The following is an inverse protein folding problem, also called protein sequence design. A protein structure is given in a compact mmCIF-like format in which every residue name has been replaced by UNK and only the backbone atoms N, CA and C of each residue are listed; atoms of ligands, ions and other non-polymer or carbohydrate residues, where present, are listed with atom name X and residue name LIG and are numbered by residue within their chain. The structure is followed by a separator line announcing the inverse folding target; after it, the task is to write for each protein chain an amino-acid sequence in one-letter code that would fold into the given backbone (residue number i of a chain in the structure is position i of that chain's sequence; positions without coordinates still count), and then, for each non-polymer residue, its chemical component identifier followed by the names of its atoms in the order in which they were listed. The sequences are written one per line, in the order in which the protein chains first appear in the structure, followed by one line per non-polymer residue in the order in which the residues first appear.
data_IF_814490423866
#
_entry.id   IF_814490423866
#
_cell.length_a   1.000
_cell.length_b   1.000
_cell.length_c   1.000
_cell.angle_alpha   90.00
_cell.angle_beta   90.00
_cell.angle_gamma   90.00
#
_symmetry.space_group_name_H-M   'P 1'
#
loop_
_entity.id
_entity.type
_entity.pdbx_description
1 polymer ?
#
# COMPACT_ATOMS: atom_id res chain seq x y z
N UNK A 1 -1.32 12.30 16.90
CA UNK A 1 -1.76 13.54 15.63
C UNK A 1 -2.45 12.07 14.42
N UNK A 2 -3.82 12.82 14.16
CA UNK A 2 -4.58 11.94 13.08
C UNK A 2 -3.41 13.05 11.32
N UNK A 3 -3.75 11.55 10.92
CA UNK A 3 -2.68 11.92 9.55
C UNK A 3 -3.68 12.66 8.78
N UNK A 4 -3.74 14.01 8.20
CA UNK A 4 -4.81 14.40 7.12
C UNK A 4 -4.82 13.78 6.21
N UNK A 5 -5.86 13.36 5.74
CA UNK A 5 -5.42 12.63 4.14
C UNK A 5 -4.99 13.42 3.04
N UNK A 6 -4.80 14.64 2.93
CA UNK A 6 -3.63 15.21 2.38
C UNK A 6 -1.91 14.78 2.35
N UNK A 7 -1.70 14.23 4.00
CA UNK A 7 -0.38 13.73 4.49
C UNK A 7 -0.33 12.38 3.74
N UNK A 8 -1.94 11.44 4.07
CA UNK A 8 -1.46 10.59 3.66
C UNK A 8 -1.15 10.37 1.98
N UNK A 9 -1.85 11.36 1.43
CA UNK A 9 -2.07 11.04 -0.03
C UNK A 9 -0.96 11.85 -0.78
N UNK A 10 0.05 12.55 0.22
CA UNK A 10 1.42 12.74 -0.14
C UNK A 10 2.29 11.64 0.46
N UNK A 11 2.19 11.04 1.13
CA UNK A 11 2.88 9.59 1.57
C UNK A 11 2.58 8.27 0.33
N UNK A 12 1.37 7.92 0.33
CA UNK A 12 1.15 7.09 -1.18
C UNK A 12 1.81 7.27 -2.51
N UNK A 13 1.47 8.56 -2.64
CA UNK A 13 2.41 9.06 -4.07
C UNK A 13 3.77 9.23 -3.99
N UNK A 14 4.25 9.27 -3.11
CA UNK A 14 5.69 9.08 -3.16
C UNK A 14 6.12 7.88 -3.12
N UNK A 15 5.55 6.78 -2.12
CA UNK A 15 5.49 5.43 -2.73
C UNK A 15 5.62 4.79 -4.09
N UNK A 16 4.33 5.51 -4.51
CA UNK A 16 3.99 5.17 -6.13
C UNK A 16 5.67 5.53 -6.72
N UNK A 17 6.36 6.48 -6.54
CA UNK A 17 7.14 6.91 -6.95
C UNK A 17 8.69 6.30 -7.17
N UNK A 18 8.75 6.04 -5.85
CA UNK A 18 9.43 4.71 -5.20
C UNK A 18 9.66 3.09 -5.79
N UNK A 19 8.40 2.60 -6.53
CA UNK A 19 7.84 1.30 -7.07
C UNK A 19 8.83 1.90 -8.15
N UNK A 20 7.84 2.90 -8.87
CA UNK A 20 8.42 3.34 -10.34
C UNK A 20 10.06 2.97 -10.49
N UNK A 21 10.33 3.93 -9.50
CA UNK A 21 12.26 4.54 -9.28
C UNK A 21 12.82 2.98 -8.96
N UNK A 22 12.21 1.79 -8.91
CA UNK A 22 12.86 0.73 -8.19
C UNK A 22 13.75 -0.08 -9.34
N UNK A 23 14.93 -0.53 -9.11
CA UNK A 23 15.46 -1.74 -10.07
C UNK A 23 14.99 -2.53 -10.41
N UNK A 24 14.78 -2.79 -11.90
CA UNK A 24 14.21 -3.83 -12.89
C UNK A 24 14.04 -5.61 -12.33
N UNK A 25 15.19 -5.37 -11.70
CA UNK A 25 15.49 -6.75 -10.70
C UNK A 25 14.34 -6.93 -9.42
N UNK A 26 14.33 -6.44 -8.98
CA UNK A 26 13.38 -5.63 -7.54
C UNK A 26 11.90 -5.38 -7.59
N UNK A 27 11.14 -5.20 -9.00
CA UNK A 27 10.62 -4.36 -9.56
C UNK A 27 9.29 -5.32 -9.61
N UNK A 28 9.24 -6.61 -9.76
CA UNK A 28 8.43 -7.45 -10.35
C UNK A 28 7.72 -8.19 -8.90
N UNK A 29 8.92 -8.39 -7.87
CA UNK A 29 8.96 -8.51 -6.29
C UNK A 29 7.95 -7.92 -5.71
N UNK A 30 8.22 -6.54 -5.79
CA UNK A 30 7.67 -5.18 -5.12
C UNK A 30 6.09 -5.16 -5.98
N UNK A 31 5.66 -5.56 -7.10
CA UNK A 31 4.64 -5.40 -7.89
C UNK A 31 3.58 -6.77 -7.53
N UNK A 32 4.30 -7.78 -7.31
CA UNK A 32 3.89 -8.78 -6.78
C UNK A 32 3.15 -8.96 -5.40
N UNK A 33 3.66 -8.07 -4.22
CA UNK A 33 3.27 -7.45 -3.15
C UNK A 33 2.32 -6.33 -2.72
N UNK A 34 2.66 -5.28 -3.90
CA UNK A 34 1.61 -4.42 -4.21
C UNK A 34 -0.13 -4.70 -4.05
N UNK A 35 0.11 -5.82 -5.37
CA UNK A 35 -1.11 -6.86 -5.56
C UNK A 35 -1.88 -7.57 -4.64
N UNK A 36 -0.96 -8.01 -3.78
CA UNK A 36 -1.52 -8.77 -3.09
C UNK A 36 -1.92 -7.82 -1.57
N UNK A 37 -1.42 -6.40 -1.53
CA UNK A 37 -1.93 -6.08 -0.24
C UNK A 37 -3.39 -5.11 -0.61
N UNK A 38 -3.63 -4.67 -2.15
CA UNK A 38 -4.86 -4.52 -2.68
C UNK A 38 -5.77 -5.41 -2.45
N UNK A 39 -5.32 -6.65 -2.82
CA UNK A 39 -6.02 -7.93 -2.72
C UNK A 39 -6.78 -8.03 -1.36
N UNK A 40 -5.95 -7.68 0.20
CA UNK A 40 -6.43 -7.27 1.06
C UNK A 40 -6.98 -6.14 1.53
N UNK A 41 -6.95 -5.11 0.43
CA UNK A 41 -7.42 -3.96 1.15
C UNK A 41 -8.90 -4.50 0.51
N UNK A 42 -8.73 -4.89 -0.49
CA UNK A 42 -10.89 -5.40 -0.67
C UNK A 42 -11.30 -6.00 -0.08
N UNK A 43 -10.74 -6.85 0.80
CA UNK A 43 -11.61 -8.25 1.92
C UNK A 43 -11.33 -7.04 3.28
N UNK A 44 -10.85 -6.05 3.61
CA UNK A 44 -10.92 -5.30 4.38
C UNK A 44 -11.81 -4.05 4.58
N UNK A 45 -12.09 -3.43 3.38
CA UNK A 45 -12.86 -2.29 2.96
C UNK A 45 -14.24 -2.78 2.01
N UNK A 46 -14.18 -3.97 1.65
CA UNK A 46 -15.34 -4.34 0.86
C UNK A 46 -15.96 -3.53 -0.33
N UNK A 47 -16.72 -4.09 -0.70
CA UNK A 47 -16.65 -3.71 -2.46
C UNK A 47 -16.97 -2.05 -2.85
N UNK A 48 -17.57 -1.33 -1.91
CA UNK A 48 -17.67 0.40 -1.66
C UNK A 48 -17.41 0.61 -0.18
N UNK A 49 -16.16 2.11 -0.60
CA UNK A 49 -15.35 2.74 0.35
C UNK A 49 -15.48 3.60 -0.25
N UNK A 50 -14.66 4.69 0.83
CA UNK A 50 -14.94 6.11 1.18
C UNK A 50 -13.27 6.66 1.28
N UNK A 51 -12.85 7.73 0.38
CA UNK A 51 -11.24 8.40 0.39
C UNK A 51 -10.72 8.43 2.71
N UNK A 52 -12.02 8.73 3.15
CA UNK A 52 -12.14 8.30 4.94
C UNK A 52 -11.57 7.33 4.88
N UNK A 53 -12.42 6.45 4.62
CA UNK A 53 -12.48 5.38 5.30
C UNK A 53 -10.88 4.35 4.99
N UNK A 54 -10.67 4.62 3.76
CA UNK A 54 -9.20 4.05 3.46
C UNK A 54 -8.24 4.61 4.39
N UNK A 55 -8.33 5.88 4.33
CA UNK A 55 -7.79 6.72 5.72
C UNK A 55 -7.47 6.56 6.80
N UNK A 56 -8.61 6.40 7.36
CA UNK A 56 -9.03 5.47 8.81
C UNK A 56 -7.97 3.96 8.66
N UNK A 57 -8.09 3.35 7.77
CA UNK A 57 -7.76 2.20 7.52
C UNK A 57 -6.20 2.47 7.49
N UNK A 58 -5.00 3.15 6.86
CA UNK A 58 -4.00 3.45 7.09
C UNK A 58 -3.57 3.68 8.04
N UNK A 59 -4.03 5.03 8.94
CA UNK A 59 -4.27 5.31 10.40
C UNK A 59 -4.06 4.27 11.44
N UNK A 60 -4.59 3.37 11.20
CA UNK A 60 -5.05 2.38 12.37
C UNK A 60 -3.54 0.89 12.12
N UNK A 61 -2.87 1.45 11.01
CA UNK A 61 -1.38 0.86 11.32
C UNK A 61 -1.44 -0.22 9.83
N UNK A 62 0.10 0.00 9.48
CA UNK A 62 0.07 -0.83 8.11
C UNK A 62 1.12 -1.93 8.23
N UNK A 63 0.89 -2.26 9.63
CA UNK A 63 1.74 -3.62 9.87
C UNK A 63 1.50 -5.00 9.47
N UNK A 64 0.16 -5.18 8.91
CA UNK A 64 -0.33 -6.11 8.16
C UNK A 64 0.22 -6.55 6.96
N UNK A 65 0.75 -5.32 6.19
CA UNK A 65 0.92 -5.19 4.56
C UNK A 65 2.98 -5.64 5.23
N UNK A 66 3.62 -5.92 6.27
CA UNK A 66 4.63 -6.05 6.14
C UNK A 66 4.52 -7.63 6.17
N UNK A 67 3.54 -7.88 7.46
CA UNK A 67 3.59 -9.57 7.15
C UNK A 67 3.12 -10.28 6.41
N UNK A 68 2.42 -9.81 5.21
CA UNK A 68 1.68 -9.75 4.17
C UNK A 68 2.88 -10.07 3.01
N UNK A 69 3.88 -8.70 3.16
CA UNK A 69 4.85 -8.89 2.33
C UNK A 69 5.98 -10.32 2.67
N UNK A 70 6.21 -10.43 3.74
CA UNK A 70 7.45 -11.58 4.51
C UNK A 70 6.38 -12.69 3.93
N UNK A 71 5.34 -12.84 3.84
CA UNK A 71 4.26 -14.38 3.57
C UNK A 71 4.58 -14.24 1.58
N UNK A 72 4.47 -13.14 1.05
CA UNK A 72 4.31 -13.52 -0.59
C UNK A 72 6.38 -13.09 -0.78
N UNK A 73 6.61 -12.31 -0.67
CA UNK A 73 8.26 -12.03 -0.59
C UNK A 73 9.13 -12.61 -0.01
N UNK A 74 9.62 -14.02 0.65
CA UNK A 74 9.81 -13.80 1.85
C UNK A 74 11.53 -14.23 1.81
N UNK A 75 12.00 -14.28 0.62
CA UNK A 75 13.40 -13.98 -0.08
C UNK A 75 13.80 -12.57 -0.36
N UNK A 76 12.97 -11.86 -0.40
CA UNK A 76 13.26 -10.20 -0.32
C UNK A 76 12.70 -9.69 0.42
N UNK A 77 13.38 -9.40 1.29
CA UNK A 77 13.42 -8.70 2.60
C UNK A 77 13.23 -6.74 2.73
N UNK A 78 13.93 -6.60 1.38
CA UNK A 78 13.79 -5.30 0.76
C UNK A 78 12.35 -4.68 0.11
N UNK A 79 11.44 -5.66 0.06
CA UNK A 79 9.95 -5.69 -0.32
C UNK A 79 8.80 -5.52 0.60
N UNK A 80 9.76 -5.74 2.27
CA UNK A 80 8.73 -5.44 3.34
C UNK A 80 8.53 -4.45 3.97
N UNK A 81 9.18 -3.30 3.39
CA UNK A 81 8.99 -1.87 3.57
C UNK A 81 7.43 -1.35 3.46
N UNK A 82 6.63 -1.09 4.19
CA UNK A 82 5.81 -0.39 3.85
C UNK A 82 5.78 1.18 3.12
N UNK A 83 6.77 1.69 3.24
CA UNK A 83 6.72 3.02 2.49
C UNK A 83 7.11 2.45 0.81
N UNK A 84 7.59 1.25 0.43
CA UNK A 84 7.94 0.69 -1.06
C UNK A 84 6.73 -0.14 -1.15
N UNK A 85 6.14 -1.08 -0.77
CA UNK A 85 4.84 -1.67 -1.40
C UNK A 85 3.37 -1.18 -0.61
N UNK A 86 3.28 -0.86 0.62
CA UNK A 86 1.81 -0.26 1.37
C UNK A 86 1.42 1.14 0.83
N UNK A 87 2.53 2.02 0.45
CA UNK A 87 1.98 3.58 0.47
C UNK A 87 1.71 3.27 -0.87
N UNK A 88 2.72 2.59 -2.08
CA UNK A 88 1.48 2.48 -3.72
C UNK A 88 0.40 2.10 -3.59
N UNK A 89 0.37 0.99 -2.87
CA UNK A 89 -0.93 0.15 -2.56
C UNK A 89 -2.04 0.70 -2.21
N UNK A 90 -2.12 1.77 -1.25
CA UNK A 90 -3.10 2.73 -1.32
C UNK A 90 -3.16 3.47 -2.01
N UNK A 91 -2.37 4.43 -2.66
CA UNK A 91 -2.26 5.14 -3.71
C UNK A 91 -3.13 4.62 -5.12
N UNK A 92 -3.12 3.36 -5.24
CA UNK A 92 -3.32 2.65 -6.50
C UNK A 92 -5.13 2.74 -5.74
N UNK A 93 -5.29 2.23 -4.68
CA UNK A 93 -6.50 1.50 -4.62
C UNK A 93 -7.53 2.58 -4.37
N UNK A 94 -7.26 3.92 -3.66
CA UNK A 94 -7.64 4.96 -4.00
C UNK A 94 -8.48 5.44 -4.75
N UNK A 95 -7.78 5.17 -6.22
CA UNK A 95 -8.64 5.36 -7.61
C UNK A 95 -9.83 4.46 -7.10
N UNK A 96 -10.35 3.64 -6.88
CA UNK A 96 -11.47 3.05 -6.42
C UNK A 96 -13.01 3.65 -5.77
N UNK A 97 -12.41 4.49 -4.08
CA UNK A 97 -12.88 5.39 -3.61
C UNK A 97 -13.99 6.00 -4.20
N UNK A 98 -15.71 6.33 -3.49
CA UNK A 98 -16.55 6.98 -3.67
C UNK A 98 -16.97 7.57 -2.91
N UNK A 99 -16.47 8.90 -3.21
CA UNK A 99 -16.72 10.61 -2.79
C UNK A 99 -16.01 11.40 -3.60
#
# INVERSE_FOLDING_TARGET
MATSFETALGQWREGERRLAGAPPDQRRELEDVVEAIEAELRRRLGGTFTTDELTELYERGTGWCTDLAATVAPEAPWAWDARTVADPAFARYLRDARD
#
